data_IF_702735006053
#
_entry.id   IF_702735006053
#
_cell.length_a   1.000
_cell.length_b   1.000
_cell.length_c   1.000
_cell.angle_alpha   90.00
_cell.angle_beta   90.00
_cell.angle_gamma   90.00
#
_symmetry.space_group_name_H-M   'P 1'
#
loop_
_entity.id
_entity.type
_entity.pdbx_description
1 polymer ?
#
# COMPACT_ATOMS: atom_id res chain seq x y z
N UNK A 1 -12.89 1.61 8.81
CA UNK A 1 -11.87 1.71 7.95
C UNK A 1 -10.99 0.93 8.28
N UNK A 2 -10.07 0.74 7.64
CA UNK A 2 -8.73 0.07 8.35
C UNK A 2 -7.86 0.63 8.87
N UNK A 3 -6.75 0.55 9.19
CA UNK A 3 -6.17 1.94 10.26
C UNK A 3 -4.71 1.77 8.99
N UNK A 4 -4.31 0.60 8.90
CA UNK A 4 -2.89 0.91 8.29
C UNK A 4 -3.06 1.11 6.54
N UNK A 5 -2.15 1.50 6.26
CA UNK A 5 -2.09 1.98 4.66
C UNK A 5 -1.60 0.25 3.54
N UNK A 6 -2.38 0.31 2.81
CA UNK A 6 -2.00 -0.93 1.85
C UNK A 6 -1.13 -0.47 0.86
N UNK A 7 0.06 -0.89 0.85
CA UNK A 7 1.02 -0.85 -0.55
C UNK A 7 1.19 -1.96 -1.33
N UNK A 8 0.52 -0.74 -2.62
CA UNK A 8 0.63 -2.09 -3.75
C UNK A 8 0.59 -1.71 -4.71
N UNK A 9 0.89 -2.24 -5.96
CA UNK A 9 1.84 -1.97 -7.34
C UNK A 9 1.10 -1.29 -8.21
N UNK A 10 0.04 -1.13 -8.38
CA UNK A 10 -0.74 -0.61 -9.16
C UNK A 10 -2.13 0.06 -9.23
N UNK A 11 -3.13 0.85 -10.01
CA UNK A 11 -4.10 1.22 -10.29
C UNK A 11 -5.03 -0.31 -9.83
N UNK A 12 -4.78 -1.08 -10.25
CA UNK A 12 -5.65 -2.29 -10.58
C UNK A 12 -6.03 -2.99 -9.24
N UNK A 13 -4.83 -2.74 -8.90
CA UNK A 13 -4.81 -3.37 -7.39
C UNK A 13 -5.35 -2.60 -5.77
N UNK A 14 -5.70 -1.51 -5.91
CA UNK A 14 -5.87 -0.97 -5.42
C UNK A 14 -7.86 -0.51 -5.64
N UNK A 15 -8.27 -1.04 -6.93
CA UNK A 15 -9.18 -1.40 -6.78
C UNK A 15 -9.74 -2.37 -6.36
N UNK A 16 -9.36 -3.13 -6.70
CA UNK A 16 -9.73 -4.95 -6.00
C UNK A 16 -9.47 -4.67 -4.57
N UNK A 17 -8.48 -3.83 -3.75
CA UNK A 17 -8.43 -3.84 -2.63
C UNK A 17 -9.53 -3.28 -1.80
N UNK A 18 -9.79 -1.80 -2.67
CA UNK A 18 -10.52 -1.17 -1.85
C UNK A 18 -12.29 -1.65 -2.26
N UNK A 19 -12.37 -2.97 -3.04
CA UNK A 19 -13.47 -3.26 -3.18
C UNK A 19 -14.05 -4.35 -1.90
N UNK A 20 -12.83 -4.95 -1.51
CA UNK A 20 -12.82 -5.78 -0.36
C UNK A 20 -12.82 -5.29 1.13
N UNK A 21 -11.87 -4.22 1.20
CA UNK A 21 -11.35 -3.32 2.63
C UNK A 21 -11.84 -1.85 2.12
N UNK A 22 -12.43 -0.89 2.76
CA UNK A 22 -12.40 -0.36 3.31
C UNK A 22 -11.28 0.83 4.18
N UNK A 23 -10.42 1.28 2.92
CA UNK A 23 -9.20 1.09 3.48
C UNK A 23 -8.20 2.44 2.69
N UNK A 24 -7.18 2.93 2.70
CA UNK A 24 -6.36 3.90 1.74
C UNK A 24 -5.22 3.06 1.34
N UNK A 25 -4.55 3.30 0.27
CA UNK A 25 -3.62 2.68 -0.78
C UNK A 25 -2.45 3.78 -1.27
N UNK A 26 -1.37 3.32 -1.54
CA UNK A 26 -0.59 3.71 -1.81
C UNK A 26 0.32 2.89 -3.01
N UNK A 27 0.16 3.79 -4.49
CA UNK A 27 0.70 2.84 -5.11
C UNK A 27 2.20 3.40 -5.79
N UNK A 28 2.63 2.21 -5.66
CA UNK A 28 4.52 2.22 -6.15
C UNK A 28 4.70 2.56 -7.29
N UNK A 29 4.19 1.71 -8.22
CA UNK A 29 4.09 1.82 -9.90
C UNK A 29 5.07 1.14 -10.47
N UNK A 30 5.85 -0.22 -9.39
CA UNK A 30 6.61 -1.16 -10.18
C UNK A 30 7.47 -1.21 -9.13
N UNK A 31 8.94 -1.48 -9.93
CA UNK A 31 9.72 -1.45 -9.03
C UNK A 31 11.01 -0.27 -8.98
N UNK A 32 10.49 0.85 -9.62
CA UNK A 32 11.34 1.95 -9.21
C UNK A 32 10.93 3.41 -8.47
N UNK A 33 10.97 2.97 -7.02
CA UNK A 33 10.39 3.49 -5.98
C UNK A 33 10.70 5.22 -6.03
N UNK A 34 9.48 5.87 -6.54
CA UNK A 34 10.33 7.80 -6.37
C UNK A 34 10.39 7.78 -4.97
N UNK A 35 11.02 9.05 -4.71
CA UNK A 35 11.47 9.33 -3.42
C UNK A 35 10.19 9.84 -2.83
N UNK A 36 9.27 10.73 -3.55
CA UNK A 36 8.11 10.99 -3.18
C UNK A 36 7.62 9.79 -2.60
N UNK A 37 7.07 8.91 -3.10
CA UNK A 37 6.44 7.86 -2.59
C UNK A 37 6.94 7.05 -1.37
N UNK A 38 8.33 6.95 -1.41
CA UNK A 38 9.13 6.56 -0.83
C UNK A 38 8.84 7.56 1.24
N UNK A 39 8.50 8.55 0.70
CA UNK A 39 8.12 9.27 1.71
C UNK A 39 6.70 9.23 2.56
N UNK A 40 6.11 9.12 1.11
CA UNK A 40 4.50 8.95 2.00
C UNK A 40 4.36 7.59 2.40
N UNK A 41 5.34 6.38 2.21
CA UNK A 41 5.21 5.33 2.73
C UNK A 41 5.99 5.14 4.14
N UNK A 42 6.95 6.01 4.57
CA UNK A 42 7.55 6.07 5.90
C UNK A 42 6.62 6.77 6.59
N UNK A 43 6.37 8.41 6.32
CA UNK A 43 4.93 8.68 7.02
C UNK A 43 3.92 7.91 7.37
N UNK A 44 3.34 7.05 6.29
CA UNK A 44 2.39 6.37 6.45
C UNK A 44 2.28 5.23 7.75
N UNK A 45 3.56 4.28 7.79
CA UNK A 45 3.94 3.46 8.26
C UNK A 45 4.17 3.87 9.69
N UNK A 46 4.82 5.41 10.39
CA UNK A 46 4.92 5.95 11.15
C UNK A 46 3.93 6.82 12.14
N UNK A 47 2.61 6.34 11.32
CA UNK A 47 1.56 7.37 11.59
C UNK A 47 0.36 6.06 11.86
N UNK A 48 0.60 5.25 10.88
CA UNK A 48 -1.06 4.04 11.22
C UNK A 48 -0.28 3.00 10.96
N UNK A 49 0.86 2.59 10.28
CA UNK A 49 1.48 1.22 10.03
C UNK A 49 0.76 0.96 8.56
N UNK A 50 1.56 0.34 7.23
CA UNK A 50 1.56 -0.45 6.50
C UNK A 50 1.37 -1.92 5.99
N UNK A 51 0.93 -2.42 4.97
CA UNK A 51 0.82 -3.79 4.70
C UNK A 51 0.96 -3.78 3.49
N UNK A 52 1.77 -4.06 3.03
CA UNK A 52 2.63 -4.44 1.73
C UNK A 52 2.19 -5.53 0.88
N UNK A 53 1.41 -5.27 0.25
CA UNK A 53 0.72 -6.04 -1.05
C UNK A 53 1.71 -6.33 -2.32
N UNK A 54 2.69 -7.41 -2.18
CA UNK A 54 2.96 -7.77 -3.01
C UNK A 54 2.17 -9.19 -3.58
N UNK A 55 3.13 -9.87 -4.84
CA UNK A 55 2.71 -10.95 -5.92
C UNK A 55 1.05 -11.80 -4.83
N UNK A 56 0.59 -13.10 -5.59
CA UNK A 56 -0.61 -13.72 -4.76
C UNK A 56 0.29 -14.52 -3.79
N UNK A 57 1.10 -14.45 -3.14
CA UNK A 57 1.53 -15.43 -2.18
C UNK A 57 1.37 -14.86 -0.54
N UNK A 58 0.70 -13.23 -1.00
CA UNK A 58 0.67 -12.95 0.79
C UNK A 58 0.63 -11.39 0.74
N UNK A 59 0.54 -11.19 2.15
CA UNK A 59 0.74 -9.78 2.63
C UNK A 59 1.74 -9.62 3.51
N UNK A 60 2.60 -8.82 3.58
CA UNK A 60 3.32 -8.59 4.62
C UNK A 60 3.04 -6.89 5.35
N UNK A 61 2.85 -7.55 6.70
CA UNK A 61 2.43 -6.36 8.03
C UNK A 61 3.78 -5.64 8.61
N UNK A 62 3.65 -4.42 8.64
CA UNK A 62 5.00 -3.92 9.21
C UNK A 62 3.98 -2.91 10.27
#
# INVERSE_FOLDING_TARGET
MLKEVIIVEGKMDTVAVKRALECDTIETGGFALRPQTLKQIEAAYKKRGIIILTDPDGALSF
#
